data_IF_816812954206
#
_entry.id   IF_816812954206
#
_cell.length_a   1.000
_cell.length_b   1.000
_cell.length_c   1.000
_cell.angle_alpha   90.00
_cell.angle_beta   90.00
_cell.angle_gamma   90.00
#
_symmetry.space_group_name_H-M   'P 1'
#
loop_
_entity.id
_entity.type
_entity.pdbx_description
1 polymer ?
#
# COMPACT_ATOMS: atom_id res chain seq x y z
N UNK A 1 14.78 15.24 -4.93
CA UNK A 1 13.42 15.99 -4.47
C UNK A 1 13.59 16.07 -3.06
N UNK A 2 13.76 14.61 -2.78
CA UNK A 2 13.68 14.77 -0.83
C UNK A 2 14.54 15.11 -0.65
N UNK A 3 15.50 15.08 -0.72
CA UNK A 3 16.74 16.41 -0.20
C UNK A 3 15.81 17.87 -0.43
N UNK A 4 15.90 18.15 -1.29
CA UNK A 4 15.57 19.62 -1.56
C UNK A 4 14.29 19.72 -0.58
N UNK A 5 13.40 19.03 -0.45
CA UNK A 5 12.30 19.26 0.23
C UNK A 5 12.42 19.26 2.08
N UNK A 6 13.68 18.49 2.55
CA UNK A 6 14.27 18.27 3.78
C UNK A 6 15.42 19.07 3.82
N UNK A 7 15.96 19.82 2.64
CA UNK A 7 17.27 20.80 3.30
C UNK A 7 16.28 22.05 3.25
N UNK A 8 15.39 22.28 2.84
CA UNK A 8 14.71 23.55 2.35
C UNK A 8 14.25 24.07 3.79
N UNK A 9 14.22 25.09 4.88
CA UNK A 9 14.06 25.97 5.44
C UNK A 9 12.03 26.16 5.57
N UNK A 10 11.34 26.26 4.41
CA UNK A 10 10.29 26.32 4.44
C UNK A 10 9.49 25.00 4.35
N UNK A 11 10.31 24.10 4.29
CA UNK A 11 9.61 22.46 3.30
C UNK A 11 10.23 21.41 4.25
N UNK A 12 11.36 21.83 5.64
CA UNK A 12 11.82 21.03 5.87
C UNK A 12 10.72 19.97 6.80
N UNK A 13 9.38 20.70 7.26
CA UNK A 13 8.75 20.27 8.44
C UNK A 13 8.02 19.31 7.53
N UNK A 14 7.93 19.33 6.15
CA UNK A 14 6.74 18.29 5.07
C UNK A 14 7.43 17.04 5.69
N UNK A 15 6.12 16.51 5.48
CA UNK A 15 5.93 14.73 5.30
C UNK A 15 6.30 14.39 4.27
N UNK A 16 6.79 13.40 3.81
CA UNK A 16 7.28 13.02 2.51
C UNK A 16 7.04 11.29 2.52
N UNK A 17 6.24 10.67 1.71
CA UNK A 17 6.26 9.59 1.81
C UNK A 17 6.49 9.45 0.05
N UNK A 18 7.53 8.68 -0.10
CA UNK A 18 8.33 8.36 -1.50
C UNK A 18 7.73 6.38 -1.91
N UNK A 19 7.82 6.24 -2.52
CA UNK A 19 7.50 5.22 -3.86
C UNK A 19 6.99 5.24 -4.87
N UNK A 20 6.24 3.84 -5.52
CA UNK A 20 6.27 2.77 -5.11
C UNK A 20 7.88 2.20 -5.06
N UNK A 21 8.48 1.57 -4.35
CA UNK A 21 9.85 0.20 -4.58
C UNK A 21 8.82 -1.30 -4.35
N UNK A 22 10.30 -1.82 -5.16
CA UNK A 22 9.72 -3.14 -5.87
C UNK A 22 11.43 -4.05 -5.34
N UNK A 23 12.07 -3.33 -4.68
CA UNK A 23 13.68 -3.50 -4.54
C UNK A 23 14.25 -2.67 -2.97
N UNK A 24 14.49 -3.65 -2.28
CA UNK A 24 15.11 -3.70 -0.97
C UNK A 24 16.34 -2.27 -0.46
N UNK A 25 17.14 -2.63 -1.98
CA UNK A 25 18.27 -1.06 -2.15
C UNK A 25 17.99 -0.03 -2.31
N UNK A 26 16.59 -0.27 -3.13
CA UNK A 26 16.00 0.96 -3.53
C UNK A 26 15.37 1.95 -2.29
N UNK A 27 14.89 0.97 -1.24
CA UNK A 27 14.13 1.35 -0.09
C UNK A 27 15.19 2.21 0.93
N UNK A 28 16.66 1.60 0.97
CA UNK A 28 17.73 1.65 2.06
C UNK A 28 18.44 3.22 1.29
N UNK A 29 18.15 3.03 -0.27
CA UNK A 29 18.66 4.98 -1.22
C UNK A 29 17.65 5.59 -0.43
N UNK A 30 16.24 5.65 -0.41
CA UNK A 30 15.36 6.69 -0.31
C UNK A 30 14.91 6.71 0.87
N UNK A 31 15.59 5.85 2.29
CA UNK A 31 15.66 6.24 3.63
C UNK A 31 17.09 6.98 4.25
N UNK A 32 17.91 6.58 3.23
CA UNK A 32 19.55 7.42 3.46
C UNK A 32 19.03 8.95 2.50
N UNK A 33 18.26 9.27 1.42
CA UNK A 33 17.87 10.78 1.62
C UNK A 33 17.21 11.13 2.64
N UNK A 34 16.71 10.30 3.39
CA UNK A 34 16.42 11.23 4.24
C UNK A 34 13.94 11.47 4.46
N UNK A 35 13.53 10.50 3.33
CA UNK A 35 11.90 10.45 3.39
C UNK A 35 11.72 9.61 4.47
N UNK A 36 10.36 9.96 5.11
CA UNK A 36 9.57 9.36 5.96
C UNK A 36 9.09 8.40 6.42
N UNK A 37 8.37 8.00 4.42
CA UNK A 37 7.65 6.78 4.66
C UNK A 37 8.19 6.22 3.67
N UNK A 38 8.17 5.25 3.30
CA UNK A 38 8.33 4.49 1.66
C UNK A 38 7.50 3.66 1.45
N UNK A 39 6.71 3.70 0.75
CA UNK A 39 5.42 2.99 -0.14
C UNK A 39 6.05 1.62 -0.58
N UNK A 40 5.93 0.23 -0.30
CA UNK A 40 6.32 -0.90 -0.73
C UNK A 40 5.64 -1.56 -1.64
N UNK A 41 5.99 -2.59 -2.43
CA UNK A 41 5.25 -2.79 -3.31
C UNK A 41 4.89 -2.25 -4.55
N UNK A 42 5.28 -3.18 -5.95
CA UNK A 42 5.08 -3.31 -7.34
C UNK A 42 4.25 -4.18 -7.56
N UNK A 43 2.99 -3.68 -8.50
CA UNK A 43 2.44 -5.10 -9.33
C UNK A 43 1.74 -5.93 -8.31
N UNK A 44 1.99 -5.41 -7.38
CA UNK A 44 0.88 -6.80 -6.28
C UNK A 44 -0.48 -6.17 -6.10
N UNK A 45 -1.11 -4.91 -6.64
CA UNK A 45 -2.38 -4.56 -6.77
C UNK A 45 -3.38 -5.45 -7.28
N UNK A 46 -5.14 -5.40 -6.74
CA UNK A 46 -5.16 -5.80 -7.18
C UNK A 46 -5.99 -5.67 -8.49
N UNK A 47 -6.09 -4.44 -8.77
CA UNK A 47 -6.48 -3.76 -10.61
C UNK A 47 -5.55 -3.45 -11.05
N UNK A 48 -4.32 -3.89 -10.56
CA UNK A 48 -2.95 -3.92 -10.78
C UNK A 48 -2.68 -4.73 -12.19
N UNK A 49 -1.91 -4.74 -13.22
CA UNK A 49 -1.39 -5.59 -14.43
C UNK A 49 -0.08 -5.59 -14.54
N UNK A 50 0.41 -4.75 -13.49
CA UNK A 50 2.29 -4.33 -13.80
C UNK A 50 2.96 -5.75 -13.70
N UNK A 51 2.61 -6.65 -12.73
CA UNK A 51 3.45 -8.01 -12.47
C UNK A 51 3.12 -9.02 -13.69
N UNK A 52 1.98 -9.01 -14.03
CA UNK A 52 1.76 -9.88 -15.40
C UNK A 52 2.13 -9.76 -16.70
N UNK A 53 1.89 -8.36 -16.99
CA UNK A 53 2.14 -7.89 -18.09
C UNK A 53 3.88 -7.40 -18.22
N UNK A 54 4.47 -7.28 -17.61
CA UNK A 54 5.88 -6.79 -17.76
C UNK A 54 6.75 -7.41 -16.84
N UNK A 55 6.18 -8.32 -15.53
CA UNK A 55 7.13 -9.27 -15.20
C UNK A 55 8.01 -8.56 -13.83
N UNK A 56 7.71 -7.38 -13.75
CA UNK A 56 8.50 -6.34 -12.88
C UNK A 56 7.89 -6.89 -11.35
N UNK A 57 8.02 -7.42 -10.82
CA UNK A 57 7.47 -7.82 -9.30
C UNK A 57 8.22 -8.03 -8.21
N UNK A 58 7.67 -7.83 -7.00
CA UNK A 58 8.65 -9.02 -5.68
C UNK A 58 7.56 -8.99 -5.10
N UNK A 59 7.67 -10.60 -4.15
CA UNK A 59 6.75 -11.12 -3.71
C UNK A 59 6.67 -10.25 -2.35
N UNK A 60 5.85 -9.68 -1.77
CA UNK A 60 5.29 -9.17 -1.13
C UNK A 60 5.68 -9.34 0.63
N UNK A 61 5.81 -10.28 0.96
CA UNK A 61 5.94 -10.73 2.09
C UNK A 61 7.73 -10.70 2.40
N UNK A 62 8.58 -11.24 1.52
CA UNK A 62 9.88 -10.90 1.16
C UNK A 62 10.38 -9.36 1.07
N UNK A 63 9.22 -9.05 0.64
CA UNK A 63 10.01 -7.36 0.54
C UNK A 63 9.42 -6.22 1.56
N UNK A 64 8.84 -7.15 2.31
CA UNK A 64 8.67 -6.34 3.55
C UNK A 64 9.96 -6.56 4.76
N UNK A 65 10.08 -8.23 4.85
CA UNK A 65 10.79 -8.33 5.92
C UNK A 65 12.39 -8.00 5.29
N UNK A 66 12.69 -8.02 3.89
CA UNK A 66 14.40 -7.52 3.24
C UNK A 66 14.38 -5.80 3.49
N UNK A 67 13.07 -4.94 3.20
CA UNK A 67 13.31 -3.70 4.00
C UNK A 67 12.73 -3.35 5.63
N UNK A 68 13.03 -4.35 5.76
CA UNK A 68 12.46 -4.00 7.67
C UNK A 68 14.09 -4.45 7.88
N UNK A 69 14.50 -5.19 7.60
CA UNK A 69 16.08 -5.51 7.97
C UNK A 69 16.75 -4.18 7.38
N UNK A 70 16.42 -3.60 6.72
CA UNK A 70 17.27 -2.40 6.26
C UNK A 70 17.19 -1.38 7.24
N UNK A 71 15.32 -1.44 7.52
CA UNK A 71 15.19 0.12 8.40
C UNK A 71 15.94 -0.29 9.92
N UNK A 72 15.92 -1.36 10.42
CA UNK A 72 16.34 -2.01 11.81
C UNK A 72 18.30 -1.29 11.78
N UNK A 73 18.90 -1.47 10.28
CA UNK A 73 20.18 -1.18 10.14
C UNK A 73 20.49 0.23 10.30
N UNK A 74 19.38 0.87 9.66
CA UNK A 74 19.28 2.45 9.08
C UNK A 74 18.97 2.63 10.69
N UNK A 75 18.42 2.74 11.36
CA UNK A 75 18.04 3.19 13.01
C UNK A 75 19.31 3.22 13.91
N UNK A 76 19.70 2.10 13.84
CA UNK A 76 21.22 2.07 14.57
C UNK A 76 22.34 3.16 13.90
N UNK A 77 22.46 3.62 12.80
CA UNK A 77 23.43 4.65 12.20
C UNK A 77 22.79 6.11 12.03
N UNK A 78 21.59 6.14 12.11
CA UNK A 78 21.30 7.39 11.88
C UNK A 78 19.69 7.95 13.15
N UNK A 79 19.61 9.00 13.46
CA UNK A 79 18.76 9.13 14.22
C UNK A 79 16.89 9.53 14.30
N UNK A 80 17.23 9.34 11.85
CA UNK A 80 15.72 9.65 11.30
C UNK A 80 15.41 8.12 10.90
N UNK A 81 14.13 7.58 11.78
CA UNK A 81 13.53 6.19 11.59
C UNK A 81 12.70 6.37 9.96
N UNK A 82 13.03 5.57 8.82
CA UNK A 82 11.97 5.61 7.65
C UNK A 82 10.96 4.27 8.04
N UNK A 83 9.55 5.06 7.79
CA UNK A 83 9.01 3.76 7.98
C UNK A 83 8.20 3.35 7.05
N UNK A 84 7.83 1.51 6.75
CA UNK A 84 7.73 1.22 5.63
C UNK A 84 5.78 0.82 5.36
N UNK A 85 5.35 0.80 4.44
CA UNK A 85 4.22 1.52 3.85
C UNK A 85 3.62 0.27 3.14
N UNK A 86 3.50 -0.69 3.65
CA UNK A 86 2.93 -1.85 2.71
C UNK A 86 1.36 -1.77 1.77
N UNK A 87 1.64 -1.80 0.24
CA UNK A 87 0.67 -0.89 -0.38
C UNK A 87 0.45 -2.26 -1.34
N UNK A 88 -1.25 -2.47 -1.20
CA UNK A 88 -2.05 -3.70 -2.08
C UNK A 88 -1.75 -4.77 -1.59
N UNK A 89 -2.48 -5.60 -2.76
CA UNK A 89 -1.87 -7.15 -2.65
C UNK A 89 -2.90 -7.78 -1.44
N UNK A 90 -3.85 -7.01 -0.55
CA UNK A 90 -4.47 -7.50 0.62
C UNK A 90 -5.60 -7.82 -0.20
N UNK A 91 -6.42 -9.26 0.34
CA UNK A 91 -7.36 -10.02 -0.17
C UNK A 91 -8.04 -10.20 1.66
N UNK A 92 -7.30 -10.36 2.70
CA UNK A 92 -8.05 -11.04 3.81
C UNK A 92 -7.41 -10.25 5.01
N UNK A 93 -7.99 -10.20 6.11
CA UNK A 93 -7.53 -9.64 7.42
C UNK A 93 -6.05 -10.22 7.82
N UNK A 94 -5.82 -11.44 7.49
CA UNK A 94 -4.71 -12.11 7.71
C UNK A 94 -3.56 -11.91 7.39
N UNK A 95 -3.75 -11.87 5.91
CA UNK A 95 -2.29 -10.99 5.34
C UNK A 95 -2.06 -9.15 5.94
N UNK A 96 -2.99 -8.86 6.53
CA UNK A 96 -2.79 -7.37 6.65
C UNK A 96 -2.14 -7.39 8.16
N UNK A 97 -2.25 -8.65 8.43
CA UNK A 97 -1.88 -8.77 9.96
C UNK A 97 -0.66 -9.36 9.71
N UNK A 98 -0.51 -10.61 9.25
CA UNK A 98 1.20 -11.05 8.76
C UNK A 98 1.88 -9.70 7.70
N UNK A 99 1.21 -8.63 7.21
CA UNK A 99 2.42 -7.81 6.88
C UNK A 99 2.93 -6.99 8.04
N UNK A 100 2.04 -6.25 8.60
CA UNK A 100 2.27 -5.54 10.24
C UNK A 100 3.35 -6.74 10.70
N UNK A 101 3.04 -7.51 11.32
CA UNK A 101 4.28 -8.85 11.66
C UNK A 101 5.26 -9.24 11.13
N UNK A 102 5.58 -8.58 10.00
CA UNK A 102 6.84 -8.80 9.17
C UNK A 102 7.43 -7.60 9.51
N UNK A 103 6.69 -6.76 9.85
CA UNK A 103 7.92 -5.14 10.17
C UNK A 103 7.15 -3.95 9.41
N UNK A 104 6.25 -4.54 8.63
CA UNK A 104 5.76 -3.19 8.07
C UNK A 104 4.94 -2.13 9.22
N UNK A 105 4.76 -0.61 9.01
CA UNK A 105 4.61 0.11 10.01
C UNK A 105 3.19 0.48 9.90
N UNK A 106 2.87 0.69 8.42
CA UNK A 106 1.34 0.78 7.66
C UNK A 106 0.91 -0.17 6.79
N UNK A 107 -0.54 -0.55 6.15
CA UNK A 107 -0.87 -0.90 5.30
C UNK A 107 -1.64 0.15 4.42
N UNK A 108 -1.49 -0.21 3.34
CA UNK A 108 -2.35 0.70 2.58
C UNK A 108 -3.40 0.00 1.80
N UNK A 109 -4.60 0.37 1.51
CA UNK A 109 -5.64 -0.64 1.37
C UNK A 109 -6.20 -0.16 0.31
N UNK A 110 -6.78 -0.76 -1.01
CA UNK A 110 -7.85 -0.14 -2.17
C UNK A 110 -8.93 -0.81 -2.15
N UNK A 111 -8.83 -2.25 -3.02
CA UNK A 111 -10.33 -3.01 -3.57
C UNK A 111 -10.82 -3.44 -2.24
N UNK A 112 -9.68 -3.70 -0.90
CA UNK A 112 -11.08 -3.63 0.51
C UNK A 112 -11.39 -2.42 1.11
N UNK A 113 -11.17 -1.38 0.72
CA UNK A 113 -12.05 0.00 1.46
C UNK A 113 -13.15 0.33 -0.02
N UNK A 114 -12.53 -0.34 -1.20
CA UNK A 114 -13.64 0.26 -1.85
C UNK A 114 -15.02 -0.54 -2.19
N UNK A 115 -14.92 -1.50 -1.47
CA UNK A 115 -15.82 -2.49 -1.48
C UNK A 115 -16.92 -2.22 -0.22
N UNK A 116 -16.49 -1.11 0.33
CA UNK A 116 -17.26 -0.62 1.88
C UNK A 116 -18.27 0.31 1.17
N UNK A 117 -19.87 -0.18 1.23
CA UNK A 117 -20.58 0.64 1.11
C UNK A 117 -20.94 2.47 0.91
N UNK A 118 -20.37 2.73 2.38
CA UNK A 118 -20.11 4.50 1.92
C UNK A 118 -18.31 5.13 1.37
N UNK A 119 -17.62 4.24 1.26
CA UNK A 119 -16.37 4.64 0.13
C UNK A 119 -16.86 5.04 -0.83
N UNK A 120 -15.68 6.06 -1.33
CA UNK A 120 -15.70 6.05 -3.30
C UNK A 120 -16.20 5.12 -3.85
N UNK A 121 -16.82 5.47 -5.08
CA UNK A 121 -16.73 4.47 -6.02
C UNK A 121 -18.06 4.03 -6.65
N UNK A 122 -18.35 4.19 -8.44
CA UNK A 122 -19.79 3.74 -8.64
C UNK A 122 -20.29 2.43 -8.17
N UNK A 123 -21.90 2.67 -7.66
CA UNK A 123 -22.41 1.45 -7.87
C UNK A 123 -22.68 0.65 -9.08
N UNK A 124 -22.56 -0.24 -9.34
CA UNK A 124 -23.49 -1.09 -10.99
C UNK A 124 -23.75 -2.14 -11.09
N UNK A 125 -24.65 -2.53 -11.83
CA UNK A 125 -25.78 -3.37 -11.40
C UNK A 125 -24.96 -4.67 -12.72
N UNK A 126 -24.27 -5.76 -12.40
CA UNK A 126 -23.71 -6.76 -13.36
C UNK A 126 -24.41 -7.93 -12.78
N UNK A 127 -24.78 -8.95 -13.40
CA UNK A 127 -25.88 -10.26 -13.17
C UNK A 127 -26.68 -10.23 -12.83
N UNK A 128 -27.26 -9.21 -12.22
CA UNK A 128 -28.35 -9.05 -11.40
C UNK A 128 -28.26 -9.25 -10.18
N UNK A 129 -26.25 -8.34 -9.81
CA UNK A 129 -26.06 -8.25 -8.43
C UNK A 129 -25.61 -6.47 -8.57
N UNK A 130 -25.23 -5.93 -7.31
CA UNK A 130 -25.08 -4.52 -7.03
C UNK A 130 -23.50 -4.72 -7.07
N UNK A 131 -22.38 -4.33 -7.24
CA UNK A 131 -21.08 -4.05 -7.06
C UNK A 131 -20.54 -2.98 -7.18
N UNK A 132 -19.78 -2.67 -6.82
CA UNK A 132 -18.52 -1.21 -6.55
C UNK A 132 -17.83 -1.65 -7.76
N UNK A 133 -17.53 -0.25 -8.95
CA UNK A 133 -16.30 -0.23 -9.47
C UNK A 133 -15.16 0.36 -8.76
N UNK A 134 -13.72 -0.51 -9.14
CA UNK A 134 -12.90 -0.13 -8.74
C UNK A 134 -11.79 -0.38 -9.62
N UNK A 135 -11.44 0.52 -9.97
CA UNK A 135 -10.66 0.74 -11.22
C UNK A 135 -8.87 0.89 -11.05
N UNK A 136 -7.79 0.51 -11.84
CA UNK A 136 -6.07 0.99 -11.02
C UNK A 136 -5.80 2.41 -11.62
N UNK A 137 -5.14 2.78 -11.41
CA UNK A 137 -5.27 4.43 -12.03
C UNK A 137 -4.18 4.10 -13.35
N UNK A 138 -3.28 3.43 -13.56
CA UNK A 138 -2.85 3.04 -14.56
C UNK A 138 -3.81 2.14 -15.67
N UNK A 139 -5.18 1.76 -15.41
CA UNK A 139 -5.81 1.55 -16.67
C UNK A 139 -6.29 2.52 -17.85
N UNK A 140 -6.99 2.26 -18.51
CA UNK A 140 -7.46 2.94 -19.50
C UNK A 140 -8.06 3.86 -18.94
N UNK A 141 -8.84 3.94 -18.39
CA UNK A 141 -10.13 5.00 -18.28
C UNK A 141 -9.19 5.64 -16.63
N UNK A 142 -8.34 4.97 -15.47
CA UNK A 142 -7.64 5.49 -14.96
C UNK A 142 -6.74 6.66 -15.30
N UNK A 143 -6.29 6.64 -16.99
CA UNK A 143 -5.16 7.57 -17.80
C UNK A 143 -5.69 8.60 -18.10
N UNK A 144 -7.36 8.10 -18.81
CA UNK A 144 -7.99 9.05 -19.38
C UNK A 144 -8.57 9.70 -18.61
N UNK A 145 -9.34 10.11 -17.20
CA UNK A 145 -9.48 10.50 -16.21
C UNK A 145 -7.98 11.56 -15.57
N UNK A 146 -7.05 11.03 -15.88
CA UNK A 146 -5.63 12.04 -15.40
C UNK A 146 -5.39 12.95 -16.95
N UNK A 147 -5.79 12.67 -17.92
CA UNK A 147 -5.91 13.67 -19.44
C UNK A 147 -4.18 13.07 -19.70
N UNK A 148 -3.94 11.66 -19.72
CA UNK A 148 -2.78 11.05 -20.40
C UNK A 148 -3.21 10.32 -21.60
N UNK A 149 -3.16 11.37 -22.53
CA UNK A 149 -3.47 11.02 -24.04
C UNK A 149 -2.23 10.52 -24.75
N UNK A 150 -1.68 9.55 -24.72
CA UNK A 150 -0.66 8.97 -25.58
C UNK A 150 -1.00 7.13 -25.50
N UNK A 151 0.36 6.56 -26.36
CA UNK A 151 0.97 5.50 -26.67
C UNK A 151 1.29 4.74 -25.06
N UNK A 152 0.26 4.46 -24.29
CA UNK A 152 0.49 4.41 -23.12
C UNK A 152 0.08 2.80 -22.66
N UNK A 153 1.11 1.49 -22.69
CA UNK A 153 0.69 0.25 -22.23
C UNK A 153 -0.21 0.43 -21.28
N UNK A 154 -1.49 -0.50 -20.97
CA UNK A 154 -2.58 -0.24 -19.60
C UNK A 154 -1.63 -1.13 -19.24
N UNK A 155 -1.14 -0.36 -17.87
CA UNK A 155 -1.25 -1.58 -16.21
C UNK A 155 -2.21 -1.79 -15.07
N UNK A 156 -3.57 -1.29 -15.74
CA UNK A 156 -4.52 -2.03 -14.61
C UNK A 156 -5.90 -1.88 -15.60
N UNK A 157 -6.88 -3.19 -14.46
CA UNK A 157 -7.99 -3.24 -14.97
C UNK A 157 -8.78 -2.52 -14.25
N UNK A 158 -10.30 -2.55 -14.80
CA UNK A 158 -11.23 -2.58 -13.78
C UNK A 158 -11.86 -3.75 -12.94
N UNK A 159 -12.09 -3.61 -12.07
CA UNK A 159 -12.60 -4.75 -11.16
C UNK A 159 -13.93 -4.61 -10.23
N UNK A 160 -14.83 -5.40 -10.24
CA UNK A 160 -16.47 -4.99 -9.60
C UNK A 160 -16.41 -6.11 -8.03
N UNK A 161 -16.54 -5.53 -7.17
CA UNK A 161 -16.12 -5.90 -5.57
C UNK A 161 -17.26 -5.85 -5.09
N UNK A 162 -17.82 -6.99 -4.17
CA UNK A 162 -18.91 -7.04 -3.68
C UNK A 162 -19.04 -5.81 -2.86
N UNK A 163 -20.34 -5.45 -2.55
CA UNK A 163 -20.64 -4.43 -1.59
C UNK A 163 -20.64 -5.00 -0.15
N UNK A 164 -19.79 -4.44 0.81
CA UNK A 164 -19.90 -5.01 2.03
C UNK A 164 -20.02 -3.83 3.00
N UNK A 165 -20.34 -3.96 4.58
CA UNK A 165 -20.56 -2.92 5.31
C UNK A 165 -19.40 -1.23 5.49
N UNK A 166 -20.09 -0.26 6.03
CA UNK A 166 -19.18 0.62 6.03
C UNK A 166 -17.47 0.62 6.66
N UNK A 167 -16.97 1.76 6.40
CA UNK A 167 -15.55 1.83 6.57
C UNK A 167 -15.37 1.94 8.42
N UNK A 168 -16.30 2.28 8.83
CA UNK A 168 -15.64 2.45 10.35
C UNK A 168 -16.21 1.03 10.60
N UNK A 169 -17.12 0.04 10.10
CA UNK A 169 -17.04 -1.12 10.74
C UNK A 169 -15.89 -2.11 10.38
N UNK A 170 -15.98 -1.79 9.32
CA UNK A 170 -14.36 -2.53 8.65
C UNK A 170 -13.21 -2.15 9.61
N UNK A 171 -12.81 -0.63 9.88
CA UNK A 171 -11.85 -0.20 10.96
C UNK A 171 -11.88 -0.97 12.03
N UNK A 172 -13.05 -0.69 12.92
CA UNK A 172 -13.55 -1.87 14.14
C UNK A 172 -12.77 -3.21 13.98
N UNK A 173 -13.45 -4.28 12.89
CA UNK A 173 -12.96 -5.49 12.73
C UNK A 173 -11.58 -5.50 12.50
N UNK A 174 -11.04 -5.05 12.26
CA UNK A 174 -9.66 -5.14 11.99
C UNK A 174 -8.86 -4.69 13.04
N UNK A 175 -9.42 -3.94 13.84
CA UNK A 175 -8.17 -3.59 15.23
C UNK A 175 -8.61 -5.44 16.38
N UNK A 176 -10.35 -5.41 15.92
CA UNK A 176 -10.40 -6.90 16.67
C UNK A 176 -9.74 -7.28 16.21
N UNK A 177 -9.36 -7.90 15.01
CA UNK A 177 -8.67 -9.34 14.41
C UNK A 177 -7.17 -8.97 14.81
N UNK A 178 -6.70 -7.92 15.10
CA UNK A 178 -5.44 -7.73 15.27
C UNK A 178 -4.78 -7.91 16.83
N UNK A 179 -5.82 -7.03 17.68
CA UNK A 179 -6.03 -7.76 19.25
C UNK A 179 -6.21 -9.37 19.54
N UNK A 180 -6.72 -9.81 18.42
CA UNK A 180 -6.97 -11.41 18.68
C UNK A 180 -5.62 -11.71 18.17
N UNK A 181 -5.27 -11.88 16.79
CA UNK A 181 -3.96 -11.92 16.65
C UNK A 181 -3.17 -12.06 17.77
N UNK A 182 -2.59 -10.55 18.07
CA UNK A 182 -2.12 -10.85 19.31
C UNK A 182 -1.78 -11.17 20.35
N UNK A 183 -3.12 -11.68 20.65
CA UNK A 183 -3.02 -12.49 22.22
C UNK A 183 -2.76 -13.85 21.84
N UNK A 184 -2.81 -14.56 20.39
CA UNK A 184 -2.02 -15.74 20.11
C UNK A 184 -0.63 -16.06 20.14
N UNK A 185 -0.26 -14.55 19.85
CA UNK A 185 1.33 -14.17 19.58
C UNK A 185 1.78 -14.21 21.17
N UNK A 186 1.22 -13.96 22.23
CA UNK A 186 1.75 -13.27 23.40
C UNK A 186 1.84 -11.68 23.17
N UNK A 187 1.92 -10.78 22.38
CA UNK A 187 1.92 -9.92 22.15
C UNK A 187 1.14 -8.67 22.47
N UNK A 188 2.04 -7.63 22.85
CA UNK A 188 0.92 -6.75 23.92
C UNK A 188 0.73 -5.10 23.27
N UNK A 189 1.59 -4.81 22.07
CA UNK A 189 1.55 -3.79 21.20
C UNK A 189 2.02 -4.12 19.93
N UNK A 190 1.59 -3.09 18.81
CA UNK A 190 2.37 -3.62 17.62
C UNK A 190 3.80 -2.93 17.42
N UNK A 191 4.17 -2.37 18.04
CA UNK A 191 5.92 -1.95 18.42
C UNK A 191 6.63 -3.39 19.19
#
# INVERSE_FOLDING_TARGET
MIKLVKQSENTKNIVVMAGNVANPETFKLLAEVGADYIRVSVGSGDACTTAVNLGVYYPMASLINDCYYYKLLNKKLNDHETKIVADGGFKTMSQIIKALALGADYVMLGSMLNSCADSAGRIVLHNDHHYKEYYGMASKEGMEKLGKTGHYAPEGKIVYNTITDKVSIFSENLAAYIRSAMSYCDAYTLD
#
